data_IF_340577088920
#
_entry.id   IF_340577088920
#
_cell.length_a   1.000
_cell.length_b   1.000
_cell.length_c   1.000
_cell.angle_alpha   90.00
_cell.angle_beta   90.00
_cell.angle_gamma   90.00
#
_symmetry.space_group_name_H-M   'P 1'
#
loop_
_entity.id
_entity.type
_entity.pdbx_description
1 polymer ?
#
# COMPACT_ATOMS: atom_id res chain seq x y z
N UNK A 1 20.77 7.30 -0.79
CA UNK A 1 19.78 6.38 -0.12
C UNK A 1 19.36 5.21 -1.06
N UNK A 2 20.26 3.90 -0.49
CA UNK A 2 19.42 2.46 -1.24
C UNK A 2 18.31 2.52 -1.08
N UNK A 3 17.02 3.21 -0.62
CA UNK A 3 16.32 2.73 0.02
C UNK A 3 15.07 3.63 -1.19
N UNK A 4 15.30 4.43 -1.45
CA UNK A 4 14.35 5.22 -2.22
C UNK A 4 13.45 4.21 -3.06
N UNK A 5 13.49 3.46 -3.72
CA UNK A 5 13.27 2.66 -4.71
C UNK A 5 12.20 1.19 -3.96
N UNK A 6 12.06 1.34 -3.08
CA UNK A 6 11.63 -0.09 -1.80
C UNK A 6 10.32 0.50 -1.52
N UNK A 7 9.59 -0.78 -1.44
CA UNK A 7 8.10 0.17 -0.68
C UNK A 7 8.43 0.07 0.96
N UNK A 8 7.93 1.53 1.07
CA UNK A 8 7.95 1.61 2.50
C UNK A 8 7.30 0.23 3.50
N UNK A 9 8.78 0.29 4.60
CA UNK A 9 8.45 -0.91 5.56
C UNK A 9 7.46 0.04 6.72
N UNK A 10 6.60 -0.86 7.04
CA UNK A 10 5.87 -0.07 8.04
C UNK A 10 5.59 -1.06 9.31
N UNK A 11 6.56 -0.42 10.43
CA UNK A 11 6.55 -1.29 11.50
C UNK A 11 5.59 -1.84 12.09
N UNK A 12 4.82 -0.17 12.51
CA UNK A 12 3.77 -0.84 13.00
C UNK A 12 2.43 0.14 12.25
N UNK A 13 1.61 -0.50 11.46
CA UNK A 13 0.20 -0.28 10.89
C UNK A 13 -0.39 0.82 11.16
N UNK A 14 -0.30 0.09 12.35
CA UNK A 14 -1.54 0.83 13.38
C UNK A 14 -1.13 2.77 13.92
N UNK A 15 0.58 2.66 13.28
CA UNK A 15 0.98 4.16 13.65
C UNK A 15 1.25 5.03 12.61
N UNK A 16 1.24 4.11 11.36
CA UNK A 16 0.95 5.15 9.95
C UNK A 16 0.51 6.32 9.95
N UNK A 17 1.47 7.37 9.48
CA UNK A 17 0.82 8.74 9.02
C UNK A 17 -0.46 8.61 8.07
N UNK A 18 -0.41 10.16 7.59
CA UNK A 18 -2.00 10.20 6.90
C UNK A 18 -0.72 10.37 5.80
N UNK A 19 -0.01 10.70 5.25
CA UNK A 19 0.74 11.01 4.50
C UNK A 19 1.51 9.86 3.75
N UNK A 20 2.24 8.91 4.51
CA UNK A 20 2.60 7.60 4.22
C UNK A 20 1.32 6.87 3.98
N UNK A 21 0.29 7.04 4.35
CA UNK A 21 -0.99 5.80 3.99
C UNK A 21 -1.68 6.71 2.65
N UNK A 22 -1.47 7.75 2.07
CA UNK A 22 -1.51 8.41 0.76
C UNK A 22 -0.50 8.08 0.01
N UNK A 23 0.71 8.33 0.41
CA UNK A 23 2.04 7.38 -0.60
C UNK A 23 1.43 5.77 -0.54
N UNK A 24 1.12 5.52 0.10
CA UNK A 24 0.89 3.99 -0.17
C UNK A 24 0.04 3.53 -1.68
N UNK A 25 -1.24 4.42 -1.03
CA UNK A 25 -2.53 4.55 -1.78
C UNK A 25 -2.13 4.97 -3.37
N UNK A 26 -1.44 6.08 -3.46
CA UNK A 26 -1.00 6.63 -4.70
C UNK A 26 0.00 5.52 -5.26
N UNK A 27 0.98 4.94 -4.95
CA UNK A 27 1.81 3.93 -5.53
C UNK A 27 1.18 2.94 -5.59
N UNK A 28 -0.30 2.28 -5.10
CA UNK A 28 -0.90 1.15 -5.57
C UNK A 28 -2.09 1.57 -6.86
N UNK A 29 -2.57 2.69 -6.92
CA UNK A 29 -3.07 3.35 -7.94
C UNK A 29 -1.99 3.70 -9.09
N UNK A 30 -1.20 3.92 -9.12
CA UNK A 30 -0.24 3.97 -10.14
C UNK A 30 0.10 2.56 -10.92
N UNK A 31 0.08 1.71 -9.73
CA UNK A 31 0.68 0.09 -10.62
C UNK A 31 -0.51 -0.20 -11.12
N UNK A 32 -1.20 -0.11 -10.61
CA UNK A 32 -2.99 -0.39 -11.28
C UNK A 32 -3.22 0.04 -12.69
N UNK A 33 -2.91 1.27 -12.86
CA UNK A 33 -2.54 1.71 -13.62
C UNK A 33 -1.94 1.23 -15.10
N UNK A 34 -0.74 0.99 -14.66
CA UNK A 34 0.18 0.40 -15.53
C UNK A 34 0.00 -0.72 -15.84
N UNK A 35 -1.05 -1.65 -14.86
CA UNK A 35 -1.11 -3.21 -14.99
C UNK A 35 -2.30 -3.34 -16.40
N UNK A 36 -3.18 -2.10 -15.76
CA UNK A 36 -4.37 -2.14 -16.93
C UNK A 36 -3.83 -2.12 -18.75
N UNK A 37 -2.73 -0.96 -18.55
CA UNK A 37 -2.72 -0.71 -19.59
C UNK A 37 -1.76 -1.55 -20.57
N UNK A 38 -0.69 -2.95 -19.55
CA UNK A 38 0.01 -3.61 -20.26
C UNK A 38 0.24 -4.49 -19.15
N UNK A 39 -0.34 -5.61 -19.20
CA UNK A 39 -0.78 -6.56 -18.13
C UNK A 39 0.69 -7.43 -18.26
N UNK A 40 1.61 -7.76 -17.53
CA UNK A 40 2.85 -8.37 -17.01
C UNK A 40 2.94 -9.03 -15.97
N UNK A 41 3.38 -10.23 -15.93
CA UNK A 41 3.48 -11.27 -14.84
C UNK A 41 4.18 -10.26 -13.70
N UNK A 42 4.93 -9.38 -13.95
CA UNK A 42 5.64 -8.43 -13.29
C UNK A 42 5.01 -7.72 -12.70
N UNK A 43 4.29 -6.58 -13.40
CA UNK A 43 2.90 -5.72 -13.42
C UNK A 43 2.26 -5.84 -12.31
N UNK A 44 1.85 -7.41 -12.63
CA UNK A 44 0.53 -8.01 -11.76
C UNK A 44 1.14 -8.13 -10.44
N UNK A 45 2.13 -8.98 -10.53
CA UNK A 45 2.57 -9.29 -8.77
C UNK A 45 3.42 -7.95 -8.24
N UNK A 46 3.57 -6.43 -8.99
CA UNK A 46 3.86 -5.51 -8.22
C UNK A 46 2.32 -4.89 -7.77
N UNK A 47 1.25 -4.99 -8.81
CA UNK A 47 -0.12 -4.64 -8.42
C UNK A 47 -0.81 -5.08 -7.11
N UNK A 48 -0.43 -6.18 -7.03
CA UNK A 48 -0.89 -7.48 -5.92
C UNK A 48 -0.42 -6.97 -5.22
N UNK A 49 1.04 -6.67 -4.46
CA UNK A 49 2.07 -6.09 -3.75
C UNK A 49 0.94 -5.52 -2.85
N UNK A 50 0.98 -4.30 -3.57
CA UNK A 50 0.55 -3.22 -3.24
C UNK A 50 -0.43 -2.64 -2.76
N UNK A 51 -1.60 -3.80 -3.31
CA UNK A 51 -3.15 -4.19 -2.96
C UNK A 51 -2.60 -4.90 -1.73
N UNK A 52 -2.26 -5.75 -1.46
CA UNK A 52 -2.22 -6.38 -0.37
C UNK A 52 -1.88 -5.13 0.71
N UNK A 53 -0.36 -4.72 0.87
CA UNK A 53 0.34 -3.82 2.02
C UNK A 53 -1.09 -2.85 2.14
N UNK A 54 -1.61 -2.14 1.10
CA UNK A 54 -2.99 -1.19 1.86
C UNK A 54 -3.97 -1.95 2.38
N UNK A 55 -4.50 -3.16 1.73
CA UNK A 55 -5.13 -3.90 2.39
C UNK A 55 -5.33 -4.00 4.24
N UNK A 56 -3.88 -4.48 4.08
CA UNK A 56 -3.80 -5.16 5.30
C UNK A 56 -3.51 -3.51 6.29
N UNK A 57 -3.15 -2.25 6.03
CA UNK A 57 -2.74 -1.29 6.65
C UNK A 57 -4.40 -0.42 6.93
N UNK A 58 -4.78 -0.53 5.88
CA UNK A 58 -6.64 -0.34 5.89
C UNK A 58 -7.07 -1.13 7.15
N UNK A 59 -6.83 -2.02 7.05
CA UNK A 59 -7.79 -3.62 8.33
C UNK A 59 -7.63 -3.54 9.27
N UNK A 60 -6.23 -3.02 9.99
CA UNK A 60 -5.48 -2.74 10.87
C UNK A 60 -6.27 -1.32 11.80
N UNK A 61 -6.19 -0.20 11.04
CA UNK A 61 -6.74 1.08 11.15
C UNK A 61 -7.75 0.61 11.47
N UNK A 62 -8.52 0.24 10.79
CA UNK A 62 -10.64 0.07 10.82
C UNK A 62 -10.79 -0.72 12.04
N UNK A 63 -9.82 -1.77 12.62
CA UNK A 63 -9.97 -2.38 13.79
C UNK A 63 -9.83 -1.71 14.54
N UNK A 64 -8.67 -0.84 14.67
CA UNK A 64 -8.69 0.07 15.76
C UNK A 64 -9.84 1.06 16.02
N UNK A 65 -9.94 1.56 15.21
CA UNK A 65 -10.93 2.57 15.28
C UNK A 65 -12.43 1.71 15.73
N UNK A 66 -12.71 0.86 15.07
CA UNK A 66 -13.88 -0.29 16.02
C UNK A 66 -14.11 -0.36 17.11
N UNK A 67 -12.84 -0.56 18.14
CA UNK A 67 -12.40 -0.77 19.51
C UNK A 67 -12.73 0.63 19.93
N UNK A 68 -12.67 1.89 19.71
CA UNK A 68 -13.31 3.29 19.96
C UNK A 68 -14.45 3.23 20.40
N UNK A 69 -15.84 3.11 19.61
CA UNK A 69 -17.03 2.49 19.21
C UNK A 69 -17.29 1.67 20.64
#
# INVERSE_FOLDING_TARGET
MADENKSPQIENPAKITLGELAYMVKQMRHNQRRCERNPTPEKIATRMAWEQKVDGVIAVLTDTQMKLF
#
